data_IF_076504961141
#
_entry.id   IF_076504961141
#
_cell.length_a   1.000
_cell.length_b   1.000
_cell.length_c   1.000
_cell.angle_alpha   90.00
_cell.angle_beta   90.00
_cell.angle_gamma   90.00
#
_symmetry.space_group_name_H-M   'P 1'
#
loop_
_entity.id
_entity.type
_entity.pdbx_description
1 polymer ?
#
# COMPACT_ATOMS: atom_id res chain seq x y z
N UNK A 1 27.05 -9.18 -0.73
CA UNK A 1 25.80 -8.66 -1.16
C UNK A 1 24.87 -8.53 0.18
N UNK A 2 24.56 -7.88 0.59
CA UNK A 2 23.27 -8.08 1.62
C UNK A 2 22.23 -9.20 1.15
N UNK A 3 21.97 -9.81 1.66
CA UNK A 3 20.58 -10.86 1.19
C UNK A 3 19.18 -9.79 1.48
N UNK A 4 18.17 -10.15 1.03
CA UNK A 4 16.68 -9.49 0.36
C UNK A 4 16.38 -9.16 1.87
N UNK A 5 15.98 -10.03 2.74
CA UNK A 5 15.57 -10.30 4.16
C UNK A 5 16.25 -8.95 4.78
N UNK A 6 17.70 -9.24 4.93
CA UNK A 6 18.77 -8.05 5.08
C UNK A 6 18.12 -6.55 5.06
N UNK A 7 18.39 -6.71 3.58
CA UNK A 7 18.06 -5.15 3.19
C UNK A 7 16.47 -4.71 3.58
N UNK A 8 15.53 -5.51 3.27
CA UNK A 8 13.98 -5.31 3.62
C UNK A 8 14.53 -4.96 4.95
N UNK A 9 14.60 -5.19 6.38
CA UNK A 9 14.56 -5.23 7.72
C UNK A 9 15.23 -3.67 7.62
N UNK A 10 16.89 -3.70 7.04
CA UNK A 10 17.26 -2.38 6.84
C UNK A 10 16.42 -1.02 7.06
N UNK A 11 15.49 -1.73 5.86
CA UNK A 11 15.04 -0.47 5.35
C UNK A 11 13.70 -0.42 6.05
N UNK A 12 13.56 -0.78 6.72
CA UNK A 12 11.96 -0.57 7.53
C UNK A 12 12.48 -0.31 9.09
N UNK A 13 13.95 -0.40 9.44
CA UNK A 13 14.04 -0.45 10.59
C UNK A 13 13.39 -1.71 11.80
N UNK A 14 13.53 -2.76 11.11
CA UNK A 14 12.69 -4.19 12.36
C UNK A 14 13.86 -5.10 12.73
N UNK A 15 13.70 -5.10 13.71
CA UNK A 15 14.88 -5.61 14.80
C UNK A 15 13.77 -6.80 15.65
N UNK A 16 13.42 -7.15 15.46
CA UNK A 16 12.13 -8.50 15.76
C UNK A 16 11.99 -9.86 14.78
N UNK A 17 11.38 -10.32 15.42
CA UNK A 17 11.21 -11.88 14.92
C UNK A 17 10.10 -11.76 13.77
N UNK A 18 10.16 -12.08 12.58
CA UNK A 18 8.86 -12.29 11.61
C UNK A 18 8.10 -13.35 12.06
N UNK A 19 6.69 -13.22 12.58
CA UNK A 19 5.96 -14.27 12.91
C UNK A 19 4.44 -13.57 12.77
N UNK A 20 3.19 -14.06 12.81
CA UNK A 20 2.27 -13.55 12.75
C UNK A 20 1.87 -12.63 13.98
N UNK A 21 2.16 -12.85 15.18
CA UNK A 21 2.15 -11.80 16.14
C UNK A 21 2.59 -10.61 16.07
N UNK A 22 3.92 -10.67 15.47
CA UNK A 22 4.39 -9.75 15.01
C UNK A 22 4.53 -8.02 13.65
N UNK A 23 3.36 -9.07 13.00
CA UNK A 23 2.98 -8.54 11.77
C UNK A 23 2.64 -7.20 11.81
N UNK A 24 1.60 -6.55 12.91
CA UNK A 24 1.28 -5.13 13.26
C UNK A 24 2.55 -4.22 13.23
N UNK A 25 3.33 -4.44 14.46
CA UNK A 25 4.66 -4.16 14.64
C UNK A 25 5.51 -3.80 12.61
N UNK A 26 5.37 -5.50 11.54
CA UNK A 26 6.32 -5.43 10.43
C UNK A 26 5.23 -3.83 10.34
N UNK A 27 3.97 -4.32 9.96
CA UNK A 27 3.13 -3.27 8.92
C UNK A 27 3.17 -1.76 9.49
N UNK A 28 2.93 -1.49 10.40
CA UNK A 28 3.55 -0.13 11.21
C UNK A 28 4.89 0.40 10.88
N UNK A 29 6.06 -0.19 10.82
CA UNK A 29 7.28 0.03 10.24
C UNK A 29 7.54 0.31 8.72
N UNK A 30 6.84 -0.62 8.05
CA UNK A 30 6.67 -1.07 6.66
C UNK A 30 6.17 0.69 6.24
N UNK A 31 5.04 0.93 6.91
CA UNK A 31 3.84 2.14 6.47
C UNK A 31 4.98 3.68 6.82
N UNK A 32 5.64 3.41 8.23
CA UNK A 32 6.51 4.60 8.03
C UNK A 32 8.04 4.75 7.19
N UNK A 33 7.97 3.45 6.65
CA UNK A 33 9.13 3.96 6.45
C UNK A 33 9.32 4.15 4.76
N UNK A 34 9.03 3.21 4.30
CA UNK A 34 8.03 2.94 2.39
C UNK A 34 6.81 4.26 2.25
N UNK A 35 7.11 5.24 1.63
CA UNK A 35 6.01 5.72 1.27
C UNK A 35 4.68 4.98 0.13
N UNK A 36 3.73 5.25 0.05
CA UNK A 36 3.58 5.31 -1.36
C UNK A 36 3.60 6.33 -2.50
N UNK A 37 3.99 5.66 -3.52
CA UNK A 37 3.95 6.86 -4.73
C UNK A 37 3.95 6.28 -5.94
N UNK A 38 3.91 7.47 -7.21
CA UNK A 38 3.61 7.15 -8.41
C UNK A 38 4.86 8.05 -9.43
N UNK A 39 5.63 8.19 -8.90
CA UNK A 39 6.65 9.16 -9.43
C UNK A 39 7.01 8.35 -10.76
N UNK A 40 7.62 6.96 -10.45
CA UNK A 40 7.96 6.20 -12.10
C UNK A 40 7.19 6.04 -12.85
N UNK A 41 5.98 5.92 -12.41
CA UNK A 41 4.47 6.28 -13.87
C UNK A 41 4.62 7.81 -14.53
N UNK A 42 4.91 8.39 -13.34
CA UNK A 42 4.96 9.74 -14.28
C UNK A 42 6.01 10.17 -15.15
N UNK A 43 6.95 10.07 -14.67
CA UNK A 43 8.48 9.60 -15.35
C UNK A 43 8.50 8.50 -16.58
N UNK A 44 7.59 8.02 -16.48
CA UNK A 44 7.37 6.86 -17.82
C UNK A 44 8.69 5.62 -17.56
N UNK A 45 9.52 5.58 -16.72
CA UNK A 45 10.24 4.66 -16.20
C UNK A 45 9.49 3.28 -15.65
N UNK A 46 9.08 2.47 -16.47
CA UNK A 46 8.74 1.07 -15.89
C UNK A 46 9.21 0.32 -14.77
N UNK A 47 8.55 0.07 -13.54
CA UNK A 47 9.35 -0.84 -12.59
C UNK A 47 9.03 -2.47 -13.20
N UNK A 48 10.10 -3.16 -12.93
CA UNK A 48 10.41 -4.34 -13.15
C UNK A 48 9.48 -5.22 -11.18
N UNK A 49 8.61 -5.87 -11.92
CA UNK A 49 8.05 -6.52 -10.33
C UNK A 49 8.52 -7.96 -9.81
N UNK A 50 9.22 -8.16 -10.62
CA UNK A 50 10.58 -9.05 -9.73
C UNK A 50 10.92 -8.53 -8.69
N UNK A 51 11.36 -9.90 -7.74
CA UNK A 51 11.87 -9.38 -6.20
C UNK A 51 13.37 -9.05 -6.38
N UNK A 52 13.74 -9.24 -7.50
CA UNK A 52 15.08 -8.07 -7.93
C UNK A 52 14.92 -7.07 -8.24
N UNK A 53 14.05 -6.31 -9.20
CA UNK A 53 13.57 -5.00 -9.35
C UNK A 53 13.06 -4.47 -8.09
N UNK A 54 12.30 -4.72 -7.55
CA UNK A 54 11.33 -4.19 -6.31
C UNK A 54 12.33 -4.17 -5.20
N UNK A 55 13.46 -5.18 -5.18
CA UNK A 55 14.76 -5.05 -3.92
C UNK A 55 15.86 -3.74 -4.48
N UNK A 56 15.79 -3.47 -5.91
CA UNK A 56 16.48 -2.41 -6.18
C UNK A 56 16.16 -1.11 -6.15
N UNK A 57 14.95 -1.14 -6.55
CA UNK A 57 13.91 0.07 -6.41
C UNK A 57 13.62 0.60 -4.65
N UNK A 58 13.01 -0.26 -4.26
CA UNK A 58 12.90 0.25 -2.86
C UNK A 58 13.42 -0.24 -1.97
N UNK A 59 14.81 -1.23 -1.73
CA UNK A 59 15.54 -1.42 -0.51
C UNK A 59 16.43 -0.52 -0.91
N UNK A 60 16.90 -0.45 -2.08
CA UNK A 60 18.72 -0.14 -2.59
C UNK A 60 18.33 1.56 -2.53
N UNK A 61 17.15 2.11 -3.59
CA UNK A 61 17.55 2.98 -4.36
C UNK A 61 16.46 3.89 -3.30
N UNK A 62 15.85 3.55 -2.04
CA UNK A 62 14.80 3.93 -1.03
C UNK A 62 13.56 4.42 -1.32
N UNK A 63 13.23 3.95 -2.91
CA UNK A 63 12.05 4.50 -3.30
C UNK A 63 11.00 4.05 -2.63
N UNK A 64 9.42 4.19 -2.85
CA UNK A 64 8.39 3.66 -2.81
C UNK A 64 7.61 3.12 -4.03
N UNK A 65 6.28 2.91 -3.87
CA UNK A 65 5.43 2.26 -5.15
C UNK A 65 4.34 2.04 -4.77
N UNK A 66 3.13 2.23 -5.85
CA UNK A 66 1.85 1.81 -5.56
C UNK A 66 1.61 0.50 -5.31
N UNK A 67 0.39 0.26 -5.40
CA UNK A 67 0.01 -1.49 -4.44
C UNK A 67 0.67 -2.35 -4.93
N UNK A 68 0.39 -2.63 -6.42
CA UNK A 68 1.11 -4.17 -6.92
C UNK A 68 2.93 -3.88 -6.64
N UNK A 69 3.45 -3.30 -6.36
CA UNK A 69 5.15 -2.99 -5.83
C UNK A 69 5.01 -3.32 -4.78
N UNK A 70 4.10 -2.67 -3.69
CA UNK A 70 4.80 -2.72 -2.21
C UNK A 70 4.02 -3.88 -1.82
N UNK A 71 2.61 -4.23 -2.34
CA UNK A 71 2.59 -5.70 -1.61
C UNK A 71 3.04 -7.00 -2.33
N UNK A 72 3.46 -6.47 -3.30
CA UNK A 72 4.42 -7.95 -4.04
C UNK A 72 5.40 -8.19 -3.51
N UNK A 73 6.67 -6.99 -3.12
CA UNK A 73 7.82 -6.74 -1.98
C UNK A 73 7.59 -7.46 -0.84
N UNK A 74 6.09 -6.95 0.45
CA UNK A 74 5.52 -7.53 1.07
C UNK A 74 5.85 -9.13 1.14
N UNK A 75 5.04 -9.89 0.15
CA UNK A 75 4.67 -10.69 -0.18
C UNK A 75 6.21 -11.66 -0.03
N UNK A 76 7.06 -11.29 -1.58
CA UNK A 76 8.47 -12.00 -1.38
C UNK A 76 8.91 -12.09 0.11
N UNK A 77 8.82 -11.06 1.17
CA UNK A 77 9.19 -11.45 2.52
C UNK A 77 8.64 -11.94 3.49
N UNK A 78 7.52 -11.96 3.26
CA UNK A 78 7.06 -12.78 4.47
C UNK A 78 6.81 -14.19 3.64
N UNK A 79 6.84 -14.37 2.67
CA UNK A 79 7.30 -16.05 1.49
C UNK A 79 8.73 -16.42 2.25
N UNK A 80 9.51 -15.44 2.47
CA UNK A 80 11.10 -16.13 2.98
C UNK A 80 11.19 -16.34 4.24
N UNK A 81 9.97 -15.80 5.05
CA UNK A 81 9.58 -16.65 6.38
C UNK A 81 9.03 -17.60 6.67
N UNK A 82 8.46 -17.76 5.74
CA UNK A 82 7.86 -19.40 5.32
C UNK A 82 5.91 -19.39 5.94
N UNK A 83 5.37 -17.94 6.02
CA UNK A 83 4.32 -17.99 5.98
C UNK A 83 3.59 -18.43 4.40
N UNK A 84 2.45 -18.53 4.77
CA UNK A 84 1.52 -18.82 4.09
C UNK A 84 0.68 -18.15 3.03
N UNK A 85 1.58 -17.45 1.67
CA UNK A 85 0.80 -16.32 2.02
C UNK A 85 0.63 -16.41 0.25
N UNK A 86 -0.48 -15.06 -0.18
CA UNK A 86 -0.33 -15.44 -1.55
C UNK A 86 -0.79 -13.86 -2.18
N UNK A 87 -0.63 -13.50 -3.50
CA UNK A 87 -1.44 -12.26 -3.76
C UNK A 87 -2.55 -12.34 -4.28
N UNK A 88 -3.44 -11.66 -4.09
CA UNK A 88 -4.95 -11.28 -5.02
C UNK A 88 -5.01 -10.07 -5.33
N UNK A 89 -5.68 -10.07 -6.30
CA UNK A 89 -6.52 -9.12 -6.79
C UNK A 89 -7.83 -8.29 -6.50
N UNK A 90 -7.83 -7.09 -6.52
CA UNK A 90 -9.18 -6.63 -5.86
C UNK A 90 -9.10 -5.20 -6.82
N UNK A 91 -10.61 -4.90 -6.54
CA UNK A 91 -11.41 -3.50 -7.42
C UNK A 91 -11.62 -3.29 -6.64
N UNK A 92 -10.81 -0.93 -6.25
CA UNK A 92 -11.25 -0.04 -5.69
C UNK A 92 -13.18 0.19 -5.40
N UNK A 93 -13.54 0.62 -4.66
CA UNK A 93 -14.52 1.28 -5.22
C UNK A 93 -14.49 2.43 -4.56
N UNK A 94 -14.57 3.30 -5.88
CA UNK A 94 -14.73 4.72 -6.20
C UNK A 94 -15.74 5.51 -5.53
N UNK A 95 -15.23 6.42 -4.27
CA UNK A 95 -16.24 7.22 -3.82
C UNK A 95 -16.87 8.32 -4.16
N UNK A 96 -16.26 8.40 -5.10
CA UNK A 96 -17.11 9.25 -5.87
C UNK A 96 -17.75 9.38 -6.74
N UNK A 97 -17.44 8.50 -8.24
CA UNK A 97 -18.75 7.66 -9.13
C UNK A 97 -19.48 7.03 -7.91
N UNK A 98 -19.37 6.43 -6.85
CA UNK A 98 -20.52 5.58 -5.86
C UNK A 98 -20.49 4.19 -6.60
N UNK A 99 -19.41 3.90 -7.17
CA UNK A 99 -19.13 2.46 -8.39
C UNK A 99 -18.02 1.91 -8.42
N UNK A 100 -18.01 0.29 -8.85
CA UNK A 100 -16.05 0.16 -8.83
C UNK A 100 -15.55 0.88 -9.60
N UNK A 101 -14.31 0.82 -9.40
CA UNK A 101 -13.00 1.05 -10.18
C UNK A 101 -13.59 0.62 -12.13
N UNK A 102 -13.72 1.53 -12.59
CA UNK A 102 -13.79 1.08 -14.18
C UNK A 102 -12.40 0.69 -14.60
N UNK A 103 -11.34 0.68 -14.02
CA UNK A 103 -9.75 0.01 -14.10
C UNK A 103 -9.82 -1.28 -14.36
N UNK A 104 -10.75 -1.87 -13.24
CA UNK A 104 -11.19 -3.47 -12.97
C UNK A 104 -10.12 -3.73 -11.62
N UNK A 105 -9.74 -5.21 -11.69
CA UNK A 105 -8.92 -5.63 -10.37
C UNK A 105 -7.65 -5.31 -10.67
N UNK A 106 -7.30 -3.83 -10.40
CA UNK A 106 -5.92 -3.30 -10.46
C UNK A 106 -5.41 -3.04 -9.31
N UNK A 107 -6.25 -3.23 -7.99
CA UNK A 107 -5.31 -3.15 -6.62
C UNK A 107 -5.01 -4.48 -6.26
N UNK A 108 -3.72 -4.85 -5.52
CA UNK A 108 -2.68 -5.72 -5.41
C UNK A 108 -3.12 -6.33 -3.72
N UNK A 109 -3.22 -6.92 -3.06
CA UNK A 109 -3.12 -7.42 -1.75
C UNK A 109 -2.88 -8.78 -1.54
N UNK A 110 -2.45 -9.06 0.25
CA UNK A 110 -1.88 -10.19 0.13
C UNK A 110 -3.21 -11.16 0.99
N UNK A 111 -3.38 -11.83 1.10
CA UNK A 111 -3.84 -13.53 1.42
C UNK A 111 -2.99 -13.97 2.56
N UNK A 112 -3.36 -14.48 3.50
CA UNK A 112 -2.33 -14.54 4.18
C UNK A 112 -3.08 -16.26 5.46
N UNK A 113 -2.82 -16.99 5.60
CA UNK A 113 -2.88 -18.13 6.13
C UNK A 113 -2.35 -18.54 7.66
N UNK A 114 -3.09 -18.82 8.66
CA UNK A 114 -2.56 -18.95 10.01
C UNK A 114 -3.44 -19.77 10.93
N UNK A 115 -3.10 -20.76 11.20
CA UNK A 115 -3.55 -21.76 12.20
C UNK A 115 -4.85 -22.28 11.73
N UNK A 116 -5.43 -22.26 10.16
CA UNK A 116 -6.86 -22.39 9.87
C UNK A 116 -7.32 -21.43 8.98
N UNK A 117 -7.51 -20.19 9.74
CA UNK A 117 -8.01 -19.44 9.03
C UNK A 117 -7.35 -18.07 8.10
N UNK A 118 -7.93 -17.48 7.29
CA UNK A 118 -7.38 -16.19 6.74
C UNK A 118 -7.70 -15.15 7.18
N UNK A 119 -6.57 -14.05 6.64
CA UNK A 119 -6.31 -12.94 6.59
C UNK A 119 -5.82 -11.68 5.12
N UNK A 120 -6.09 -10.85 5.32
CA UNK A 120 -5.91 -9.73 4.10
C UNK A 120 -5.01 -9.20 5.12
N UNK A 121 -3.61 -9.11 4.83
CA UNK A 121 -2.77 -8.00 4.96
C UNK A 121 -2.12 -6.89 3.53
N UNK A 122 -2.21 -5.70 3.82
CA UNK A 122 -2.25 -4.99 3.02
C UNK A 122 -1.25 -3.48 3.58
N UNK A 123 -0.06 -3.50 2.84
CA UNK A 123 0.87 -2.40 2.79
C UNK A 123 0.40 -1.24 1.61
N UNK A 124 -0.10 -1.01 0.51
CA UNK A 124 -0.26 -1.09 -0.65
C UNK A 124 -1.45 0.37 -1.03
N UNK A 125 -2.85 0.28 0.20
CA UNK A 125 -3.79 1.17 -0.17
C UNK A 125 -3.37 2.57 0.39
N UNK A 126 -2.53 2.90 -0.46
CA UNK A 126 -1.91 4.43 0.02
C UNK A 126 -2.40 4.86 1.94
N UNK A 127 -3.09 5.69 2.09
CA UNK A 127 -3.38 6.34 3.45
C UNK A 127 -4.34 5.39 4.10
N UNK A 128 -4.68 4.65 3.15
CA UNK A 128 -5.84 3.52 3.95
C UNK A 128 -5.64 2.47 4.38
N UNK A 129 -4.36 2.17 4.58
CA UNK A 129 -3.35 0.86 4.95
C UNK A 129 -4.06 0.40 6.65
N UNK A 130 -4.85 -0.49 6.74
CA UNK A 130 -4.96 -0.97 8.34
C UNK A 130 -3.13 -1.24 9.37
N UNK A 131 -2.17 -1.27 8.98
CA UNK A 131 -1.66 -1.84 9.54
C UNK A 131 -1.60 -2.99 10.51
N UNK A 132 -2.83 -3.80 10.48
CA UNK A 132 -2.26 -5.08 11.28
C UNK A 132 -3.75 -6.41 9.92
N UNK A 133 -2.87 -7.60 10.27
CA UNK A 133 -3.87 -8.42 9.51
C UNK A 133 -5.47 -8.57 9.88
N UNK A 134 -6.07 -8.44 9.27
CA UNK A 134 -7.34 -8.01 9.14
C UNK A 134 -8.41 -9.69 8.94
N UNK A 135 -8.89 -10.33 9.61
CA UNK A 135 -9.80 -11.84 10.00
C UNK A 135 -11.05 -11.45 8.52
N UNK A 136 -10.88 -12.94 7.86
CA UNK A 136 -11.66 -12.67 6.94
C UNK A 136 -13.31 -13.16 7.79
N UNK A 137 -12.97 -13.65 9.10
CA UNK A 137 -14.27 -13.38 9.77
C UNK A 137 -14.95 -12.02 10.50
N UNK A 138 -14.64 -11.14 9.62
CA UNK A 138 -15.20 -10.09 9.88
C UNK A 138 -15.26 -9.45 11.06
N UNK A 139 -13.93 -9.85 12.03
CA UNK A 139 -13.79 -8.44 13.42
C UNK A 139 -13.30 -7.46 13.31
N UNK A 140 -13.66 -6.30 13.95
CA UNK A 140 -13.14 -5.08 13.91
C UNK A 140 -12.12 -5.05 14.28
N UNK A 141 -11.02 -4.60 13.14
CA UNK A 141 -9.44 -4.49 13.58
C UNK A 141 -9.64 -2.93 14.00
N UNK A 142 -9.26 -2.50 15.09
CA UNK A 142 -8.96 -1.21 15.18
C UNK A 142 -7.04 -0.83 15.86
N UNK A 143 -7.06 0.23 15.02
CA UNK A 143 -5.45 0.35 14.89
C UNK A 143 -5.12 2.35 15.05
N UNK A 144 -3.82 2.42 15.20
CA UNK A 144 -3.96 4.03 15.05
C UNK A 144 -4.55 4.44 13.59
N UNK A 145 -4.51 4.31 12.56
CA UNK A 145 -5.09 4.52 11.01
C UNK A 145 -6.68 4.50 11.41
N UNK A 146 -7.44 3.96 12.11
CA UNK A 146 -9.03 4.14 12.22
C UNK A 146 -9.41 2.36 12.34
N UNK A 147 -10.44 2.17 11.77
CA UNK A 147 -11.33 0.75 12.32
C UNK A 147 -10.98 0.43 10.64
N UNK A 148 -10.95 -1.13 10.59
CA UNK A 148 -11.21 -2.05 9.47
C UNK A 148 -11.79 -3.58 9.71
N UNK A 149 -12.36 -3.90 8.55
CA UNK A 149 -12.83 -4.84 8.45
C UNK A 149 -13.54 -5.50 7.27
N UNK A 150 -13.37 -7.28 7.03
CA UNK A 150 -14.02 -7.52 6.18
C UNK A 150 -15.04 -8.34 6.27
N UNK A 151 -16.10 -7.81 5.06
CA UNK A 151 -17.59 -8.23 5.41
C UNK A 151 -17.77 -9.38 3.59
N UNK A 152 -18.23 -10.11 4.01
CA UNK A 152 -18.60 -10.59 2.68
C UNK A 152 -19.51 -10.29 1.96
N UNK A 153 -19.45 -10.43 0.18
CA UNK A 153 -20.42 -9.54 -0.78
C UNK A 153 -20.79 -10.52 -1.59
N UNK A 154 -21.52 -10.03 -2.44
CA UNK A 154 -22.32 -11.68 -3.40
C UNK A 154 -20.97 -11.80 -3.98
N UNK A 155 -19.78 -11.23 -4.02
CA UNK A 155 -19.04 -11.93 -5.18
C UNK A 155 -17.56 -11.87 -4.43
N UNK A 156 -17.45 -12.94 -3.28
CA UNK A 156 -16.13 -12.89 -2.59
C UNK A 156 -16.71 -11.68 -1.36
N UNK A 157 -15.71 -11.02 -0.94
CA UNK A 157 -15.52 -10.34 -0.12
C UNK A 157 -15.18 -8.48 -0.37
N UNK A 158 -15.83 -7.71 0.66
CA UNK A 158 -15.29 -6.48 0.60
C UNK A 158 -14.40 -5.94 2.09
N UNK A 159 -13.10 -5.01 1.54
CA UNK A 159 -13.61 -4.34 2.97
C UNK A 159 -13.62 -3.37 3.17
N UNK A 160 -13.93 -2.96 4.33
CA UNK A 160 -14.81 -1.64 4.65
C UNK A 160 -13.40 -0.74 5.58
N UNK A 161 -13.81 0.50 5.77
CA UNK A 161 -12.77 1.16 6.60
C UNK A 161 -13.57 2.42 7.14
N UNK A 162 -13.07 2.94 8.62
CA UNK A 162 -13.75 3.92 9.11
C UNK A 162 -12.12 4.53 9.42
N UNK A 163 -11.76 5.61 8.81
CA UNK A 163 -10.22 6.20 9.10
C UNK A 163 -10.40 6.82 10.15
N UNK A 164 -9.35 7.16 11.44
CA UNK A 164 -8.82 7.63 12.17
C UNK A 164 -8.88 9.20 12.30
N UNK A 165 -10.31 10.40 13.13
CA UNK A 165 -10.37 11.65 12.38
C UNK A 165 -10.67 12.33 11.14
N UNK A 166 -11.24 11.51 10.46
CA UNK A 166 -11.47 11.66 9.08
C UNK A 166 -12.92 10.96 8.56
N UNK A 167 -13.30 9.86 8.68
CA UNK A 167 -14.44 9.11 8.25
C UNK A 167 -14.97 9.04 9.66
N UNK A 168 -16.61 9.30 9.94
CA UNK A 168 -17.78 9.47 10.64
C UNK A 168 -18.64 8.05 10.83
N UNK A 169 -18.46 7.17 9.41
CA UNK A 169 -19.00 6.18 9.29
C UNK A 169 -18.30 5.08 8.37
N UNK A 170 -19.02 4.13 8.61
CA UNK A 170 -17.64 3.16 7.25
C UNK A 170 -18.04 3.16 6.08
N UNK A 171 -16.91 3.27 5.26
CA UNK A 171 -17.24 3.26 3.74
C UNK A 171 -16.08 1.78 3.15
N UNK A 172 -16.95 1.56 1.80
CA UNK A 172 -15.98 0.60 0.94
C UNK A 172 -14.77 0.69 0.99
N UNK A 173 -13.82 0.06 0.71
CA UNK A 173 -12.89 0.67 0.30
C UNK A 173 -12.47 -0.43 -0.75
N UNK A 174 -12.21 -1.73 -0.81
CA UNK A 174 -12.18 -2.49 -1.87
C UNK A 174 -12.67 -3.66 -1.95
N UNK A 175 -13.35 -4.01 -3.24
CA UNK A 175 -13.68 -5.72 -3.11
C UNK A 175 -12.78 -6.75 -3.94
N UNK A 176 -12.88 -7.88 -3.15
CA UNK A 176 -11.91 -8.64 -3.76
C UNK A 176 -12.30 -10.85 -3.84
N UNK A 177 -12.24 -11.32 -3.73
CA UNK A 177 -12.62 -13.11 -3.90
C UNK A 177 -11.36 -13.98 -3.98
N UNK A 178 -11.07 -14.99 -3.01
CA UNK A 178 -10.83 -15.87 -2.82
C UNK A 178 -9.87 -16.70 -4.26
N UNK A 179 -11.04 -16.49 -5.29
CA UNK A 179 -10.85 -17.10 -6.95
C UNK A 179 -9.68 -16.48 -7.55
N UNK A 180 -9.57 -15.01 -6.88
CA UNK A 180 -8.92 -13.87 -7.50
C UNK A 180 -7.15 -13.88 -7.13
N UNK A 181 -6.95 -15.15 -6.86
CA UNK A 181 -5.13 -15.40 -6.43
C UNK A 181 -4.45 -15.44 -7.21
N UNK A 182 -3.73 -14.06 -7.75
CA UNK A 182 -2.64 -14.30 -8.38
C UNK A 182 -1.46 -14.89 -8.76
N UNK A 183 -1.39 -16.09 -9.76
CA UNK A 183 -0.44 -17.63 -9.79
C UNK A 183 0.53 -17.34 -11.04
N UNK A 184 -0.33 -16.07 -12.06
CA UNK A 184 1.03 -16.04 -12.83
C UNK A 184 1.44 -14.31 -12.58
N UNK A 185 2.58 -14.13 -12.33
CA UNK A 185 3.07 -12.50 -12.40
C UNK A 185 3.06 -11.97 -13.17
N UNK A 186 2.71 -12.35 -14.67
CA UNK A 186 2.45 -11.78 -16.00
C UNK A 186 0.82 -10.97 -15.71
N UNK A 187 0.12 -11.47 -14.78
CA UNK A 187 -1.30 -10.10 -14.29
C UNK A 187 -0.81 -9.08 -13.79
N UNK A 188 0.32 -9.33 -12.95
CA UNK A 188 0.97 -8.04 -12.60
C UNK A 188 1.43 -6.65 -13.34
N UNK A 189 1.95 -7.27 -14.53
CA UNK A 189 2.68 -6.70 -15.61
C UNK A 189 1.85 -5.90 -16.01
N UNK A 190 0.01 -6.80 -16.38
CA UNK A 190 -1.39 -5.93 -16.91
C UNK A 190 -1.50 -4.97 -16.18
N UNK A 191 -2.05 -5.37 -14.64
CA UNK A 191 -2.25 -4.09 -13.76
C UNK A 191 -1.44 -3.07 -13.65
N UNK A 192 -0.04 -2.81 -13.67
CA UNK A 192 0.61 -2.44 -13.68
C UNK A 192 0.44 -1.44 -15.45
N UNK A 193 0.41 -1.99 -16.90
CA UNK A 193 -0.09 -1.43 -17.66
C UNK A 193 -1.45 -0.75 -17.51
N UNK A 194 -2.09 -1.08 -17.03
CA UNK A 194 -3.42 -0.51 -17.14
C UNK A 194 -3.37 0.71 -15.70
N UNK A 195 -2.62 0.69 -15.11
CA UNK A 195 -2.67 1.76 -14.04
C UNK A 195 -1.75 2.81 -14.31
N UNK A 196 -0.31 2.42 -15.50
CA UNK A 196 0.09 3.92 -16.30
C UNK A 196 -0.78 4.24 -17.77
N UNK A 197 -1.48 3.47 -17.96
CA UNK A 197 -1.67 3.74 -19.28
C UNK A 197 -3.34 4.67 -19.46
N UNK A 198 -4.25 3.61 -18.44
CA UNK A 198 -5.70 4.07 -18.94
C UNK A 198 -6.15 5.34 -18.70
N UNK A 199 -6.96 5.77 -19.26
CA UNK A 199 -7.48 6.84 -19.25
C UNK A 199 -8.33 7.83 -17.30
N UNK A 200 -8.97 6.62 -17.04
CA UNK A 200 -9.49 6.40 -15.76
C UNK A 200 -8.26 6.27 -14.75
N UNK A 201 -6.96 6.11 -14.67
CA UNK A 201 -6.44 6.31 -13.82
C UNK A 201 -6.04 7.22 -13.23
N UNK A 202 -6.08 7.16 -11.66
CA UNK A 202 -5.64 8.34 -11.30
C UNK A 202 -4.86 8.61 -10.88
N UNK A 203 -3.56 7.19 -10.94
CA UNK A 203 -2.05 6.98 -10.53
C UNK A 203 -1.42 8.12 -11.86
N UNK A 204 -2.08 8.02 -13.38
CA UNK A 204 -0.99 8.72 -14.42
C UNK A 204 -1.10 10.10 -14.81
N UNK A 205 -1.70 10.61 -13.88
CA UNK A 205 -2.15 12.35 -14.30
C UNK A 205 -1.09 13.46 -12.99
N UNK A 206 -0.88 13.21 -11.92
CA UNK A 206 0.24 13.71 -11.48
C UNK A 206 0.84 13.36 -10.27
N UNK A 207 2.41 13.39 -9.95
CA UNK A 207 2.55 13.57 -8.76
C UNK A 207 2.04 13.21 -7.53
N UNK A 208 1.98 11.83 -7.04
CA UNK A 208 1.54 11.83 -5.63
C UNK A 208 2.18 10.93 -4.68
N UNK A 209 3.01 11.54 -3.73
CA UNK A 209 2.91 10.55 -2.50
C UNK A 209 2.52 10.56 -1.27
N UNK A 210 2.43 9.61 -0.36
CA UNK A 210 2.23 9.42 1.18
C UNK A 210 2.47 8.83 1.99
N UNK A 211 3.15 9.09 3.34
CA UNK A 211 3.49 8.49 3.87
C UNK A 211 2.77 8.13 5.32
N UNK A 212 3.35 7.31 6.36
CA UNK A 212 2.65 7.49 7.53
C UNK A 212 3.72 8.29 8.42
N UNK A 213 3.19 8.84 9.79
CA UNK A 213 4.45 9.47 10.34
C UNK A 213 4.11 8.89 11.81
N UNK A 214 4.61 9.21 13.01
CA UNK A 214 3.76 8.41 14.61
C UNK A 214 2.67 9.05 14.55
N UNK A 215 1.92 10.17 14.53
CA UNK A 215 0.68 10.44 14.35
C UNK A 215 -0.10 10.49 13.27
N UNK A 216 0.27 10.39 12.46
CA UNK A 216 -1.14 10.33 11.11
C UNK A 216 -0.21 9.81 10.13
N UNK A 217 -0.01 10.90 8.22
CA UNK A 217 0.69 10.61 7.70
C UNK A 217 1.07 12.58 7.09
N UNK A 218 1.11 12.12 5.80
CA UNK A 218 1.59 13.37 5.28
C UNK A 218 1.38 12.51 3.55
N UNK A 219 1.29 13.84 2.69
CA UNK A 219 1.05 13.95 1.46
C UNK A 219 1.30 14.76 0.80
N UNK A 220 1.97 14.65 -0.21
CA UNK A 220 3.37 15.25 -0.93
C UNK A 220 2.69 15.08 -2.37
N UNK A 221 2.02 16.52 -3.03
CA UNK A 221 1.71 16.26 -4.56
C UNK A 221 2.50 17.31 -5.53
N UNK A 222 2.45 17.44 -6.60
CA UNK A 222 2.83 18.67 -7.27
C UNK A 222 2.79 20.07 -7.17
N UNK A 223 1.72 20.64 -5.89
CA UNK A 223 1.33 22.19 -5.64
C UNK A 223 1.14 21.86 -4.34
N UNK A 224 1.38 21.30 -3.49
CA UNK A 224 0.83 21.36 -1.96
C UNK A 224 0.99 19.50 -1.02
N UNK A 225 1.67 20.30 0.06
CA UNK A 225 1.83 18.95 0.76
C UNK A 225 1.01 19.76 2.42
N UNK A 226 0.25 18.41 2.53
CA UNK A 226 -0.37 18.06 3.31
C UNK A 226 -0.13 17.33 4.73
N UNK A 227 -0.05 17.88 5.97
CA UNK A 227 0.31 17.14 6.77
C UNK A 227 -1.54 16.67 7.69
N UNK A 228 -1.21 15.34 8.19
CA UNK A 228 -2.88 14.83 8.72
C UNK A 228 -2.27 14.43 9.69
N UNK A 229 -2.42 14.79 10.74
CA UNK A 229 -2.50 14.25 12.38
C UNK A 229 -3.66 13.75 13.02
N UNK A 230 -3.34 14.08 14.69
CA UNK A 230 -4.98 14.31 15.23
C UNK A 230 -5.82 15.54 15.14
N UNK A 231 -6.60 15.62 14.50
CA UNK A 231 -7.22 16.75 13.68
C UNK A 231 -7.59 17.31 12.35
N UNK A 232 -7.51 18.59 12.28
CA UNK A 232 -8.10 19.04 10.36
C UNK A 232 -6.41 18.83 9.75
N UNK A 233 -6.81 18.15 8.96
CA UNK A 233 -5.11 18.21 8.12
C UNK A 233 -4.87 19.66 8.01
N UNK A 234 -3.79 20.32 7.76
CA UNK A 234 -2.80 21.28 7.39
C UNK A 234 -2.32 21.22 6.09
N UNK A 235 -3.01 21.80 5.13
CA UNK A 235 -2.82 22.56 3.70
C UNK A 235 -2.32 23.35 3.56
N UNK A 236 -0.60 23.18 2.82
CA UNK A 236 0.08 24.42 2.21
C UNK A 236 0.19 24.24 0.43
N UNK A 237 0.24 24.70 0.08
CA UNK A 237 0.87 25.40 -1.30
C UNK A 237 2.15 25.40 -1.32
N UNK A 238 2.91 25.00 -1.86
CA UNK A 238 4.41 24.28 -2.55
C UNK A 238 4.94 25.06 -4.08
N UNK A 239 6.10 25.15 -4.17
CA UNK A 239 7.28 25.68 -5.30
C UNK A 239 7.49 24.07 -5.53
N UNK A 240 8.42 24.32 -7.15
CA UNK A 240 9.81 23.07 -7.37
C UNK A 240 10.33 22.70 -6.35
N UNK A 241 10.83 23.98 -5.86
CA UNK A 241 12.18 24.10 -5.03
C UNK A 241 11.79 23.57 -3.32
N UNK A 242 10.84 24.08 -3.12
CA UNK A 242 9.91 22.95 -1.69
C UNK A 242 9.68 21.62 -1.84
N UNK A 243 9.27 21.11 -3.39
CA UNK A 243 8.96 19.88 -3.79
C UNK A 243 10.15 18.97 -3.38
N UNK A 244 10.80 19.04 -4.18
CA UNK A 244 12.31 18.68 -3.98
C UNK A 244 12.86 18.48 -2.64
N UNK A 245 12.51 19.70 -1.64
CA UNK A 245 13.18 19.63 -0.28
C UNK A 245 12.53 18.75 0.29
N UNK A 246 11.20 18.48 -0.02
CA UNK A 246 10.20 18.39 0.63
C UNK A 246 10.65 16.29 0.37
N UNK A 247 10.81 16.02 -0.60
CA UNK A 247 10.94 14.67 -1.20
C UNK A 247 12.05 13.74 -0.44
N UNK A 248 13.22 14.99 -0.39
CA UNK A 248 14.24 14.65 0.46
C UNK A 248 14.05 14.09 1.41
N UNK A 249 13.84 15.52 2.57
CA UNK A 249 13.90 15.38 3.71
C UNK A 249 12.77 14.45 4.16
N UNK A 250 11.57 14.33 3.80
CA UNK A 250 10.37 13.67 4.25
C UNK A 250 9.90 12.33 4.15
N UNK A 251 10.16 12.02 2.84
CA UNK A 251 10.42 10.27 2.15
C UNK A 251 11.38 10.01 1.96
N UNK A 252 12.94 10.43 1.77
CA UNK A 252 14.24 10.24 1.95
C UNK A 252 14.49 9.49 0.51
N UNK A 253 13.71 10.29 -0.14
CA UNK A 253 13.92 9.66 -1.88
C UNK A 253 14.25 11.04 -2.41
N UNK A 254 15.03 10.93 -3.57
CA UNK A 254 15.40 11.67 -4.52
C UNK A 254 14.17 11.44 -6.31
N UNK A 255 14.24 12.24 -6.94
CA UNK A 255 14.01 12.05 -7.88
C UNK A 255 14.28 10.71 -9.09
N UNK A 256 13.28 9.50 -9.18
CA UNK A 256 14.76 8.51 -10.07
C UNK A 256 15.52 9.20 -11.23
#
# INVERSE_FOLDING_TARGET
MQSFKALFKQRINMNVEVTFETLPILLQQFAQAIPFENLRIIDKNKSLLSKEGLQEKILIRNEGGVCYELNTLLYYFLEEYGLDVSLVSACIYDQQANNWSVTGNTHVTILLKHHGEEFIVDAGFGANIPLTPLPLSGEVMTTANGQFRIKPAEKGYMLELKLAGRDDDWRIGYGFSENNRITDMTELEQMQQIIETHSASPFNKSPLLTKRTADGHVTLTAASFTVSSTGVPIKRTIDEKEYAELLQSTFRMQRP
#
